data_IF_382493096756
#
_entry.id   IF_382493096756
#
_cell.length_a   1.000
_cell.length_b   1.000
_cell.length_c   1.000
_cell.angle_alpha   90.00
_cell.angle_beta   90.00
_cell.angle_gamma   90.00
#
_symmetry.space_group_name_H-M   'P 1'
#
loop_
_entity.id
_entity.type
_entity.pdbx_description
1 polymer ?
#
# COMPACT_ATOMS: atom_id res chain seq x y z
N UNK A 1 31.67 -8.27 -14.00
CA UNK A 1 30.91 -8.42 -13.04
C UNK A 1 30.28 -7.25 -12.29
N UNK A 2 30.31 -5.69 -12.56
CA UNK A 2 29.81 -5.03 -11.25
C UNK A 2 28.55 -5.33 -9.92
N UNK A 3 28.76 -5.58 -9.03
CA UNK A 3 27.56 -6.24 -8.32
C UNK A 3 27.03 -5.28 -8.41
N UNK A 4 25.37 -5.73 -8.87
CA UNK A 4 23.79 -5.21 -8.67
C UNK A 4 23.95 -4.28 -7.54
N UNK A 5 24.37 -4.87 -6.38
CA UNK A 5 24.27 -4.17 -4.78
C UNK A 5 25.14 -2.58 -5.06
N UNK A 6 25.42 -1.90 -5.71
CA UNK A 6 26.14 -0.57 -5.52
C UNK A 6 24.63 0.26 -5.91
N UNK A 7 23.57 -0.23 -6.84
CA UNK A 7 22.38 0.49 -7.36
C UNK A 7 21.60 0.89 -6.14
N UNK A 8 21.42 0.74 -4.90
CA UNK A 8 20.51 0.58 -4.23
C UNK A 8 20.82 2.00 -3.35
N UNK A 9 20.22 2.88 -3.40
CA UNK A 9 20.45 4.45 -2.54
C UNK A 9 19.30 4.14 -0.80
N UNK A 10 19.66 4.74 -0.17
CA UNK A 10 19.00 4.78 0.80
C UNK A 10 16.94 5.25 0.59
N UNK A 11 17.41 6.09 -0.34
CA UNK A 11 15.56 6.53 -1.10
C UNK A 11 15.40 5.29 -1.37
N UNK A 12 15.46 4.39 -2.20
CA UNK A 12 15.40 3.24 -2.62
C UNK A 12 15.19 2.10 -1.42
N UNK A 13 15.50 2.22 -0.44
CA UNK A 13 14.69 1.41 1.06
C UNK A 13 13.68 2.02 1.37
N UNK A 14 13.64 3.28 1.34
CA UNK A 14 11.98 3.87 1.65
C UNK A 14 11.06 3.70 0.70
N UNK A 15 11.23 3.94 -0.71
CA UNK A 15 10.24 3.60 -1.95
C UNK A 15 9.94 2.51 -1.72
N UNK A 16 10.94 1.08 -1.19
CA UNK A 16 10.65 -0.42 -1.30
C UNK A 16 9.32 -0.09 0.11
N UNK A 17 9.59 0.25 1.13
CA UNK A 17 9.03 0.31 2.69
C UNK A 17 7.69 1.46 2.09
N UNK A 18 7.38 2.02 1.40
CA UNK A 18 6.10 2.34 1.08
C UNK A 18 5.41 1.36 0.06
N UNK A 19 5.71 1.09 -1.00
CA UNK A 19 5.27 -0.50 -1.33
C UNK A 19 5.06 -1.38 -0.88
N UNK A 20 5.73 -2.02 0.29
CA UNK A 20 5.07 -3.44 1.40
C UNK A 20 4.38 -2.60 1.87
N UNK A 21 3.68 -1.53 2.38
CA UNK A 21 2.68 -1.04 3.77
C UNK A 21 1.36 -1.02 2.09
N UNK A 22 1.79 -0.29 0.99
CA UNK A 22 0.37 -0.44 -0.06
C UNK A 22 0.21 -1.99 -0.47
N UNK A 23 1.57 -2.51 -0.70
CA UNK A 23 0.64 -4.47 -1.03
C UNK A 23 0.24 -4.91 0.35
N UNK A 24 0.84 -4.56 1.60
CA UNK A 24 -0.05 -4.94 3.19
C UNK A 24 -1.35 -4.66 3.18
N UNK A 25 -1.74 -3.55 2.60
CA UNK A 25 -2.60 -2.64 2.84
C UNK A 25 -4.25 -3.30 1.90
N UNK A 26 -3.54 -4.01 0.12
CA UNK A 26 -4.38 -4.78 -0.28
C UNK A 26 -4.65 -6.03 0.33
N UNK A 27 -3.55 -6.70 0.76
CA UNK A 27 -3.95 -7.88 1.35
C UNK A 27 -4.42 -7.63 2.43
N UNK A 28 -4.63 -7.03 3.56
CA UNK A 28 -5.59 -6.76 4.53
C UNK A 28 -6.95 -6.43 3.70
N UNK A 29 -7.29 -5.35 3.00
CA UNK A 29 -8.59 -5.75 2.30
C UNK A 29 -9.02 -7.18 1.48
N UNK A 30 -8.02 -7.85 0.80
CA UNK A 30 -8.47 -9.50 0.49
C UNK A 30 -8.89 -10.19 1.93
N UNK A 31 -8.20 -10.24 2.99
CA UNK A 31 -8.65 -10.70 3.91
C UNK A 31 -10.18 -10.26 4.28
N UNK A 32 -10.48 -9.43 4.18
CA UNK A 32 -11.59 -8.73 4.63
C UNK A 32 -12.76 -8.95 4.28
N UNK A 33 -12.39 -9.49 3.13
CA UNK A 33 -13.64 -10.06 1.89
C UNK A 33 -13.63 -11.44 1.82
N UNK A 34 -12.35 -12.19 2.18
CA UNK A 34 -12.65 -13.66 2.60
C UNK A 34 -13.42 -13.65 3.67
N UNK A 35 -13.18 -13.22 4.64
CA UNK A 35 -13.93 -13.30 5.96
C UNK A 35 -15.06 -13.15 6.03
N UNK A 36 -15.41 -11.59 5.18
CA UNK A 36 -17.12 -11.61 4.53
C UNK A 36 -17.89 -12.36 4.28
N UNK A 37 -17.26 -13.25 3.31
CA UNK A 37 -17.95 -14.25 2.80
C UNK A 37 -17.77 -15.51 3.23
N UNK A 38 -16.94 -16.00 4.11
CA UNK A 38 -16.79 -17.39 5.38
C UNK A 38 -18.00 -16.94 5.98
N UNK A 39 -18.08 -16.36 7.18
CA UNK A 39 -19.02 -15.66 8.11
C UNK A 39 -19.46 -14.31 8.03
N UNK A 40 -20.70 -14.47 7.16
CA UNK A 40 -21.78 -13.18 6.84
C UNK A 40 -21.98 -12.40 8.30
N UNK A 41 -22.27 -13.11 9.40
CA UNK A 41 -22.46 -12.03 10.58
C UNK A 41 -21.61 -11.70 11.56
N UNK A 42 -20.19 -12.09 11.37
CA UNK A 42 -18.70 -11.65 11.79
C UNK A 42 -18.82 -10.05 11.39
N UNK A 43 -19.83 -9.12 11.50
CA UNK A 43 -19.46 -7.89 11.28
C UNK A 43 -18.20 -7.40 12.20
N UNK A 44 -17.42 -7.65 13.11
CA UNK A 44 -16.51 -7.34 14.26
C UNK A 44 -15.00 -7.53 13.44
N UNK A 45 -15.00 -8.78 12.92
CA UNK A 45 -14.00 -8.78 12.26
C UNK A 45 -13.19 -8.27 11.20
N UNK A 46 -14.02 -8.63 9.85
CA UNK A 46 -14.02 -7.45 8.66
C UNK A 46 -13.39 -5.92 8.91
N UNK A 47 -14.34 -5.39 9.41
CA UNK A 47 -14.62 -4.25 10.22
C UNK A 47 -13.00 -4.00 10.85
N UNK A 48 -12.23 -4.68 11.51
CA UNK A 48 -11.24 -4.64 11.51
C UNK A 48 -9.75 -4.69 11.25
N UNK A 49 -9.74 -5.48 10.02
CA UNK A 49 -9.03 -5.77 8.95
C UNK A 49 -9.40 -4.29 7.77
N UNK A 50 -10.27 -3.80 7.61
CA UNK A 50 -11.00 -2.33 7.18
C UNK A 50 -9.52 -1.17 7.64
N UNK A 51 -10.09 -1.47 8.53
CA UNK A 51 -9.05 -0.22 10.11
C UNK A 51 -7.93 -0.88 9.45
N UNK A 52 -7.40 -1.91 9.55
CA UNK A 52 -5.86 -2.19 9.34
C UNK A 52 -5.18 -1.55 8.03
N UNK A 53 -6.14 -2.08 6.96
CA UNK A 53 -6.06 -1.69 5.54
C UNK A 53 -5.86 0.15 5.72
N UNK A 54 -6.54 0.87 6.27
CA UNK A 54 -6.69 2.40 6.36
C UNK A 54 -5.34 2.61 6.66
N UNK A 55 -4.93 1.96 7.91
CA UNK A 55 -3.62 2.29 8.94
C UNK A 55 -2.61 2.07 7.97
N UNK A 56 -2.68 0.92 7.23
CA UNK A 56 -1.32 0.90 6.20
C UNK A 56 -1.02 1.80 5.03
N UNK A 57 -2.39 1.66 4.55
CA UNK A 57 -2.27 3.47 3.78
C UNK A 57 -1.79 4.22 4.04
N UNK A 58 -2.63 5.06 5.31
CA UNK A 58 -2.06 6.12 6.15
C UNK A 58 -0.37 5.87 6.04
N UNK A 59 0.67 5.27 6.82
CA UNK A 59 1.72 4.74 6.61
C UNK A 59 2.49 4.41 5.42
N UNK A 60 1.80 4.13 4.37
CA UNK A 60 2.29 4.33 2.94
C UNK A 60 2.71 5.71 2.78
N UNK A 61 1.51 6.68 2.88
CA UNK A 61 1.76 8.36 2.66
C UNK A 61 2.60 8.96 3.27
N UNK A 62 2.66 8.16 4.66
CA UNK A 62 3.94 8.92 5.42
C UNK A 62 5.32 8.40 5.13
N UNK A 63 5.55 7.00 4.54
CA UNK A 63 6.85 6.79 4.02
C UNK A 63 6.72 7.89 2.92
N UNK A 64 6.38 7.80 2.14
CA UNK A 64 6.68 8.61 0.51
C UNK A 64 6.64 10.25 1.20
N UNK A 65 5.88 10.86 1.88
CA UNK A 65 6.71 12.69 2.02
C UNK A 65 7.87 12.00 2.37
N UNK A 66 8.16 11.42 3.58
CA UNK A 66 9.27 11.13 4.14
C UNK A 66 10.85 10.95 2.80
N UNK A 67 10.38 9.61 2.01
CA UNK A 67 11.26 9.87 0.54
C UNK A 67 11.85 10.87 -0.07
N UNK A 68 10.79 11.67 0.01
CA UNK A 68 10.97 13.14 -1.28
C UNK A 68 12.16 13.91 -0.48
N UNK A 69 11.94 14.09 0.56
CA UNK A 69 13.42 15.22 1.21
C UNK A 69 14.51 14.10 1.56
N UNK A 70 14.95 12.71 1.49
CA UNK A 70 16.11 12.55 1.52
C UNK A 70 16.17 11.77 0.37
N UNK A 71 15.75 11.73 -0.75
CA UNK A 71 16.10 11.76 -2.37
C UNK A 71 16.67 13.39 -3.39
N UNK A 72 15.84 14.33 -2.48
CA UNK A 72 16.58 15.45 -2.34
C UNK A 72 18.08 15.71 -1.80
N UNK A 73 18.51 15.03 -0.53
CA UNK A 73 19.48 14.91 -0.11
C UNK A 73 20.50 14.26 -0.79
N UNK A 74 20.14 13.28 -0.84
CA UNK A 74 20.88 12.20 -1.73
C UNK A 74 21.55 12.35 -3.35
N UNK A 75 20.81 12.93 -3.68
CA UNK A 75 21.07 13.78 -5.09
C UNK A 75 21.86 12.46 -5.96
N UNK A 76 21.44 11.42 -6.35
CA UNK A 76 22.55 10.43 -7.48
C UNK A 76 21.14 9.74 -7.84
N UNK A 77 20.05 10.30 -8.25
CA UNK A 77 18.95 10.20 -9.23
C UNK A 77 19.52 8.80 -10.16
N UNK A 78 19.21 7.45 -9.33
CA UNK A 78 19.62 6.81 -10.18
C UNK A 78 18.19 6.22 -10.98
N UNK A 79 18.58 6.02 -12.29
CA UNK A 79 17.62 5.69 -13.49
C UNK A 79 16.59 4.35 -12.54
N UNK A 80 16.80 3.36 -12.24
CA UNK A 80 15.77 2.30 -11.22
C UNK A 80 15.57 2.96 -10.00
N UNK A 81 15.74 4.04 -9.20
CA UNK A 81 14.91 4.27 -8.11
C UNK A 81 13.96 4.82 -8.16
N UNK A 82 13.98 6.06 -9.56
CA UNK A 82 12.72 6.85 -10.15
C UNK A 82 11.84 6.03 -10.73
N UNK A 83 11.89 4.65 -11.24
CA UNK A 83 11.40 3.69 -12.09
C UNK A 83 10.21 3.25 -11.13
N UNK A 84 10.98 2.97 -10.05
CA UNK A 84 10.30 2.05 -8.86
C UNK A 84 9.37 2.90 -7.90
N UNK A 85 9.67 4.13 -7.53
CA UNK A 85 9.19 5.11 -6.93
C UNK A 85 7.70 5.05 -7.45
N UNK A 86 7.66 5.84 -9.20
CA UNK A 86 5.92 5.66 -9.71
C UNK A 86 5.29 4.11 -9.49
N UNK A 87 5.94 3.22 -9.47
CA UNK A 87 5.37 2.31 -9.64
C UNK A 87 4.78 1.72 -7.88
N UNK A 88 5.88 2.00 -6.84
CA UNK A 88 5.10 1.98 -5.78
C UNK A 88 4.03 3.17 -5.17
N UNK A 89 3.93 4.42 -5.64
CA UNK A 89 3.34 5.80 -5.67
C UNK A 89 1.59 4.98 -6.13
N UNK A 90 1.30 3.83 -7.36
CA UNK A 90 0.60 3.90 -7.62
C UNK A 90 -0.31 3.14 -7.26
N UNK A 91 0.63 1.75 -7.01
CA UNK A 91 0.08 0.34 -5.53
C UNK A 91 -0.55 1.75 -4.52
N UNK A 92 -0.03 2.06 -3.97
CA UNK A 92 -0.12 2.92 -2.50
C UNK A 92 -1.37 3.94 -2.45
N UNK A 93 -1.74 4.67 -4.21
CA UNK A 93 -2.18 5.66 -3.79
C UNK A 93 -3.89 5.86 -4.80
N UNK A 94 -2.92 4.75 -5.95
CA UNK A 94 -4.17 4.53 -6.98
C UNK A 94 -4.76 3.15 -6.51
N UNK A 95 -4.10 1.85 -6.51
CA UNK A 95 -4.58 0.28 -5.82
C UNK A 95 -5.45 0.29 -4.66
N UNK A 96 -4.17 0.39 -4.21
CA UNK A 96 -5.08 0.50 -2.50
C UNK A 96 -6.47 1.32 -2.40
N UNK A 97 -6.49 2.63 -2.67
CA UNK A 97 -7.34 3.62 -2.05
C UNK A 97 -8.91 2.51 -3.26
N UNK A 98 -8.94 2.08 -4.47
CA UNK A 98 -9.61 2.39 -5.68
C UNK A 98 -10.50 0.67 -4.94
N UNK A 99 -9.56 -0.69 -4.55
CA UNK A 99 -9.67 -1.64 -3.88
C UNK A 99 -10.64 -1.44 -2.70
N UNK A 100 -10.36 -0.54 -1.68
CA UNK A 100 -11.00 -0.07 -0.25
C UNK A 100 -12.76 0.49 -0.66
N UNK A 101 -12.86 1.41 -2.00
CA UNK A 101 -13.65 1.53 -2.12
C UNK A 101 -14.55 0.49 -2.87
N UNK A 102 -14.08 -0.25 -3.83
CA UNK A 102 -14.87 -1.19 -4.50
C UNK A 102 -15.66 -2.32 -3.51
N UNK A 103 -14.53 -2.35 -2.09
CA UNK A 103 -15.05 -3.76 -1.52
C UNK A 103 -16.20 -2.85 -0.34
N UNK A 104 -15.97 -1.29 -0.13
CA UNK A 104 -17.00 -0.82 0.71
C UNK A 104 -18.12 -0.83 -0.01
N UNK A 105 -18.54 -0.44 -1.17
CA UNK A 105 -19.50 0.03 -2.01
C UNK A 105 -20.17 -1.96 -2.33
N UNK A 106 -19.28 -2.99 -2.03
CA UNK A 106 -19.93 -3.89 -2.41
C UNK A 106 -20.51 -4.85 -1.08
N UNK A 107 -19.87 -4.36 -0.18
CA UNK A 107 -20.51 -4.00 0.93
C UNK A 107 -22.35 -3.39 1.68
N UNK A 108 -22.22 -2.30 1.21
CA UNK A 108 -23.33 -1.36 1.29
C UNK A 108 -24.34 -1.90 -0.13
N UNK A 109 -23.82 -2.75 -0.62
CA UNK A 109 -25.10 -3.75 -1.87
C UNK A 109 -25.44 -5.17 -1.04
N UNK A 110 -24.74 -5.71 -0.12
CA UNK A 110 -25.02 -6.99 0.22
C UNK A 110 -25.85 -6.46 1.53
N UNK A 111 -26.21 -5.05 2.07
CA UNK A 111 -27.08 -4.49 3.58
C UNK A 111 -28.09 -3.56 2.72
N UNK A 112 -28.82 -3.81 1.26
CA UNK A 112 -30.13 -3.76 0.86
C UNK A 112 -30.62 -4.75 0.76
N UNK A 113 -32.07 -5.14 1.88
CA UNK A 113 -33.07 -6.06 2.01
C UNK A 113 -33.68 -6.87 1.04
#
# INVERSE_FOLDING_TARGET
MKSTFKLTGLADYITLSNAMFGTLSIFFLILAVDDTLSDPYSEGLATKYIWASMLCIFLSVVGDIIDGPVARRYSKQKLLGGSLDIMSDCLSFCVAPALMMFIMFGRWGEATP
#
